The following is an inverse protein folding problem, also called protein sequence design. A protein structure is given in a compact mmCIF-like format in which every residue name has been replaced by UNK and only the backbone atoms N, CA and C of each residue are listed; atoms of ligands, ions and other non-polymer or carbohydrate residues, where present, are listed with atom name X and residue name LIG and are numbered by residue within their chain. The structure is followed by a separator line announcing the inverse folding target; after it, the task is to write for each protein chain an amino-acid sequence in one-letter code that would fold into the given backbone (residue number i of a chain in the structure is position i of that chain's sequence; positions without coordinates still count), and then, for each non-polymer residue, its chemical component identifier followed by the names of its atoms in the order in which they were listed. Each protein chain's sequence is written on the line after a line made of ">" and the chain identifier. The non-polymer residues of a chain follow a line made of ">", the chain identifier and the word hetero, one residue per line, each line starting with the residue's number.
data_IF_689088702598
#
_entry.id   IF_689088702598
#
_cell.length_a   1.000
_cell.length_b   1.000
_cell.length_c   1.000
_cell.angle_alpha   90.00
_cell.angle_beta   90.00
_cell.angle_gamma   90.00
#
_symmetry.space_group_name_H-M   'P 1'
#
loop_
_entity.id
_entity.type
_entity.pdbx_description
1 polymer ?
#
# COMPACT_ATOMS: atom_id res chain seq x y z
N UNK A 1 14.64 -3.43 -11.83
CA UNK A 1 13.13 -2.83 -12.54
C UNK A 1 12.87 -2.16 -13.00
N UNK A 2 13.89 -1.36 -13.94
CA UNK A 2 13.97 0.12 -15.06
C UNK A 2 13.20 0.85 -14.75
N UNK A 3 13.32 1.56 -13.52
CA UNK A 3 12.38 2.77 -12.86
C UNK A 3 13.05 3.85 -12.80
N UNK A 4 13.20 4.68 -13.40
CA UNK A 4 13.95 6.09 -13.18
C UNK A 4 14.37 6.38 -11.81
N UNK A 5 15.30 6.77 -11.36
CA UNK A 5 16.16 6.41 -10.33
C UNK A 5 15.88 8.27 -9.53
N UNK A 6 14.58 9.29 -10.48
CA UNK A 6 14.11 10.27 -9.62
C UNK A 6 12.39 10.01 -9.44
N UNK A 7 12.00 8.88 -9.56
CA UNK A 7 10.71 8.31 -9.91
C UNK A 7 9.80 8.51 -8.53
N UNK A 8 8.85 9.08 -8.31
CA UNK A 8 8.03 8.28 -7.05
C UNK A 8 7.60 7.40 -7.38
N UNK A 9 7.63 6.15 -6.33
CA UNK A 9 7.44 4.97 -6.71
C UNK A 9 6.03 4.23 -5.32
N UNK A 10 5.17 4.35 -6.30
CA UNK A 10 3.43 3.60 -5.04
C UNK A 10 3.64 2.23 -5.31
N UNK A 11 3.13 1.55 -4.32
CA UNK A 11 2.96 0.13 -4.59
C UNK A 11 1.79 -0.64 -3.99
N UNK A 12 1.34 -1.52 -4.39
CA UNK A 12 0.03 -2.47 -3.60
C UNK A 12 0.14 -3.99 -3.65
N UNK A 13 -0.32 -4.62 -2.87
CA UNK A 13 0.05 -5.69 -3.32
C UNK A 13 -1.07 -6.30 -2.74
N UNK A 14 -1.71 -7.22 -3.77
CA UNK A 14 -3.21 -8.07 -3.45
C UNK A 14 -3.48 -8.52 -4.64
N UNK A 15 -4.09 -9.57 -4.99
CA UNK A 15 -5.42 -10.31 -5.59
C UNK A 15 -6.36 -9.05 -6.39
N UNK A 16 -6.02 -9.28 -7.72
CA UNK A 16 -7.07 -8.42 -8.50
C UNK A 16 -8.53 -8.67 -8.18
N UNK A 17 -9.30 -8.11 -7.43
CA UNK A 17 -10.69 -8.21 -7.19
C UNK A 17 -11.17 -7.02 -6.89
N UNK A 18 -12.50 -6.92 -6.51
CA UNK A 18 -13.20 -5.58 -6.40
C UNK A 18 -13.42 -5.40 -5.37
N UNK A 19 -12.79 -6.27 -4.32
CA UNK A 19 -12.84 -5.76 -2.96
C UNK A 19 -11.14 -4.86 -2.38
N UNK A 20 -10.00 -5.09 -3.26
CA UNK A 20 -9.13 -4.45 -3.60
C UNK A 20 -8.99 -3.08 -4.17
N UNK A 21 -10.36 -2.82 -5.09
CA UNK A 21 -10.61 -1.44 -5.40
C UNK A 21 -9.20 -1.02 -6.30
N UNK A 22 -8.06 -1.58 -6.58
CA UNK A 22 -6.84 -1.32 -7.62
C UNK A 22 -7.38 0.02 -8.33
N UNK A 23 -8.19 0.12 -9.15
CA UNK A 23 -9.00 0.79 -10.17
C UNK A 23 -8.90 2.26 -9.43
N UNK A 24 -8.91 2.76 -8.14
CA UNK A 24 -9.13 3.80 -7.67
C UNK A 24 -7.26 4.23 -6.93
N UNK A 25 -6.46 3.41 -6.85
CA UNK A 25 -5.24 3.35 -7.09
C UNK A 25 -4.78 4.42 -8.80
N UNK A 26 -5.42 3.29 -9.92
CA UNK A 26 -4.92 3.93 -11.15
C UNK A 26 -5.99 5.26 -11.81
N UNK A 27 -7.05 5.34 -11.05
CA UNK A 27 -7.74 6.45 -11.12
C UNK A 27 -6.87 7.82 -10.50
N UNK A 28 -6.12 7.79 -9.57
CA UNK A 28 -5.37 8.97 -8.88
C UNK A 28 -4.35 9.20 -9.28
N UNK A 29 -3.42 8.05 -10.78
CA UNK A 29 -2.38 8.33 -11.13
C UNK A 29 -2.48 9.97 -12.40
N UNK A 30 -3.30 9.72 -13.21
CA UNK A 30 -3.80 11.23 -13.70
C UNK A 30 -3.66 12.33 -12.51
N UNK A 31 -4.14 12.15 -11.34
CA UNK A 31 -3.86 13.68 -10.42
C UNK A 31 -2.13 13.64 -10.26
N UNK A 32 -1.45 12.65 -9.78
CA UNK A 32 -0.16 12.58 -9.30
C UNK A 32 0.65 12.77 -10.21
N UNK A 33 0.68 12.06 -11.44
CA UNK A 33 1.06 12.20 -12.68
C UNK A 33 1.30 13.82 -13.09
N UNK A 34 0.59 14.83 -12.98
CA UNK A 34 0.56 16.03 -12.98
C UNK A 34 1.68 17.09 -12.53
N UNK A 35 2.01 16.54 -11.07
CA UNK A 35 2.82 17.45 -10.28
C UNK A 35 4.49 15.79 -10.51
N UNK A 36 3.89 14.72 -10.67
CA UNK A 36 4.98 13.60 -10.68
C UNK A 36 5.27 12.95 -11.96
N UNK A 37 5.70 13.62 -13.12
CA UNK A 37 5.49 13.04 -14.47
C UNK A 37 5.84 11.38 -14.47
N UNK A 38 7.40 11.26 -13.75
CA UNK A 38 7.84 9.56 -13.61
C UNK A 38 7.68 8.94 -12.84
N UNK A 39 6.26 9.12 -11.93
CA UNK A 39 5.57 8.50 -11.01
C UNK A 39 5.41 7.06 -11.94
N UNK A 40 5.68 6.03 -10.99
CA UNK A 40 5.85 4.79 -11.09
C UNK A 40 4.48 3.62 -9.90
N UNK A 41 3.58 3.29 -10.38
CA UNK A 41 2.92 2.16 -9.90
C UNK A 41 3.18 0.87 -10.22
N UNK A 42 3.37 0.47 -9.00
CA UNK A 42 3.92 -1.33 -8.71
C UNK A 42 2.80 -2.13 -8.42
N UNK A 43 1.84 -2.26 -9.61
CA UNK A 43 0.86 -3.71 -9.17
C UNK A 43 0.95 -4.95 -9.13
N UNK A 44 1.38 -5.07 -7.76
CA UNK A 44 1.72 -6.66 -7.21
C UNK A 44 0.01 -7.89 -7.13
N UNK A 45 0.05 -8.41 -8.27
CA UNK A 45 -1.15 -9.17 -7.77
C UNK A 45 -1.47 -9.79 -9.57
N UNK A 46 -2.66 -10.89 -9.19
CA UNK A 46 -3.42 -11.34 -10.09
C UNK A 46 -5.00 -11.50 -9.91
N UNK A 47 -5.71 -11.53 -11.01
CA UNK A 47 -6.94 -11.73 -10.59
C UNK A 47 -7.95 -10.99 -11.61
N UNK A 48 -9.63 -11.48 -11.39
CA UNK A 48 -10.51 -11.14 -11.95
C UNK A 48 -10.87 -9.96 -12.68
N UNK A 49 -10.19 -8.96 -11.79
CA UNK A 49 -10.16 -7.28 -12.15
C UNK A 49 -9.03 -7.11 -13.35
N UNK A 50 -7.80 -7.84 -12.77
CA UNK A 50 -6.63 -7.53 -13.80
C UNK A 50 -7.06 -6.97 -15.32
N UNK A 51 -7.59 -7.46 -15.94
CA UNK A 51 -8.40 -7.09 -17.51
C UNK A 51 -8.73 -5.73 -17.18
N UNK A 52 -9.80 -5.56 -16.18
CA UNK A 52 -10.60 -4.22 -16.17
C UNK A 52 -9.80 -3.05 -15.91
N UNK A 53 -8.50 -3.28 -15.11
CA UNK A 53 -7.78 -2.69 -14.71
C UNK A 53 -6.62 -2.12 -15.30
N UNK A 54 -6.20 -2.83 -16.52
CA UNK A 54 -5.20 -2.59 -17.52
C UNK A 54 -6.01 -1.82 -18.53
N UNK A 55 -7.25 -1.83 -18.88
CA UNK A 55 -7.81 -1.51 -19.99
C UNK A 55 -8.52 0.00 -19.32
N UNK A 56 -8.95 0.28 -18.30
CA UNK A 56 -8.68 1.42 -17.95
C UNK A 56 -7.62 2.32 -17.51
N UNK A 57 -6.05 2.08 -17.30
CA UNK A 57 -4.62 1.98 -17.37
C UNK A 57 -4.80 3.18 -19.25
N UNK A 58 -5.56 1.87 -19.95
CA UNK A 58 -5.37 2.39 -21.27
C UNK A 58 -6.41 3.78 -21.98
N UNK A 59 -7.27 3.59 -21.39
CA UNK A 59 -8.42 4.96 -20.93
C UNK A 59 -7.81 6.34 -20.84
N UNK A 60 -7.07 6.25 -19.30
CA UNK A 60 -7.04 7.24 -18.89
C UNK A 60 -5.31 7.47 -19.51
N UNK A 61 -5.10 6.89 -20.50
CA UNK A 61 -3.11 6.90 -20.58
C UNK A 61 -2.35 6.93 -20.23
N UNK A 62 -2.25 6.25 -18.76
CA UNK A 62 -1.02 6.18 -17.53
C UNK A 62 -0.12 4.97 -17.99
N UNK A 63 -0.34 4.34 -18.58
CA UNK A 63 -0.37 2.96 -18.63
C UNK A 63 2.02 2.69 -18.61
N UNK A 64 2.62 3.57 -18.71
CA UNK A 64 3.61 4.09 -18.91
C UNK A 64 4.04 4.27 -17.46
N UNK A 65 3.30 4.81 -16.40
CA UNK A 65 3.32 4.91 -15.30
C UNK A 65 2.69 3.61 -14.29
N UNK A 66 2.24 2.58 -14.77
CA UNK A 66 1.95 1.37 -14.08
C UNK A 66 2.95 0.47 -14.80
N UNK A 67 3.56 -0.50 -13.61
CA UNK A 67 4.01 -1.63 -13.83
C UNK A 67 3.56 -2.90 -13.22
N UNK A 68 2.41 -3.67 -13.86
CA UNK A 68 2.08 -4.76 -13.63
C UNK A 68 3.09 -6.32 -13.08
N UNK A 69 2.71 -6.41 -11.83
CA UNK A 69 4.39 -7.48 -11.63
C UNK A 69 3.58 -8.72 -11.98
N UNK A 70 2.27 -8.89 -11.63
CA UNK A 70 1.52 -9.92 -11.18
C UNK A 70 1.61 -10.57 -9.93
N UNK A 71 1.18 -12.05 -9.67
CA UNK A 71 1.97 -12.73 -8.34
C UNK A 71 3.11 -12.82 -8.35
N UNK A 72 3.80 -12.36 -6.64
CA UNK A 72 5.67 -12.29 -6.71
C UNK A 72 5.89 -13.34 -5.14
N UNK A 73 6.73 -14.03 -5.53
CA UNK A 73 7.03 -14.77 -4.19
C UNK A 73 7.81 -14.10 -3.42
N UNK A 74 8.88 -13.10 -3.20
CA UNK A 74 9.47 -12.25 -3.16
C UNK A 74 9.15 -10.59 -3.22
N UNK A 75 8.29 -9.94 -2.39
CA UNK A 75 7.50 -8.98 -2.30
C UNK A 75 8.57 -7.98 -1.81
N UNK A 76 9.86 -8.54 -0.71
CA UNK A 76 10.46 -7.63 -0.16
C UNK A 76 10.74 -6.19 -1.02
N UNK A 77 11.83 -7.10 -2.30
CA UNK A 77 12.47 -6.29 -3.21
C UNK A 77 11.85 -4.98 -3.89
N UNK A 78 10.84 -5.00 -3.87
CA UNK A 78 9.92 -4.19 -4.32
C UNK A 78 8.95 -2.88 -3.10
N UNK A 79 8.81 -3.71 -1.99
CA UNK A 79 8.52 -2.71 -1.15
C UNK A 79 9.58 -2.06 -0.62
N UNK A 80 10.95 -2.60 -0.63
CA UNK A 80 12.22 -1.80 -0.21
C UNK A 80 12.65 -0.46 -1.48
N UNK A 81 11.75 -0.47 -2.65
CA UNK A 81 11.79 0.32 -3.63
C UNK A 81 10.92 1.23 -3.89
N UNK A 82 9.77 1.18 -2.73
CA UNK A 82 8.89 1.84 -2.93
C UNK A 82 8.56 3.05 -2.30
N UNK A 83 8.83 3.93 -2.39
CA UNK A 83 7.88 5.45 -1.79
C UNK A 83 6.77 5.28 -0.48
N UNK A 84 5.78 4.71 -1.08
CA UNK A 84 4.47 4.95 -0.30
C UNK A 84 3.61 3.02 -1.24
N UNK A 85 3.36 2.87 0.21
CA UNK A 85 2.33 1.98 0.04
C UNK A 85 0.93 2.13 0.22
N UNK A 86 -0.14 1.62 -0.78
CA UNK A 86 -1.04 2.02 -0.81
C UNK A 86 -2.25 0.56 -0.55
N UNK A 87 -3.28 0.71 0.36
CA UNK A 87 -3.98 -0.44 0.38
C UNK A 87 -5.80 0.79 0.32
N UNK A 88 -6.35 0.34 -0.76
CA UNK A 88 -7.76 0.51 -1.17
C UNK A 88 -8.35 -0.26 -0.93
N UNK A 89 -8.67 -1.27 -0.06
CA UNK A 89 -9.34 -2.51 -0.17
C UNK A 89 -10.21 -2.39 0.71
N UNK A 90 -11.98 -2.37 0.10
CA UNK A 90 -13.17 -2.33 0.68
C UNK A 90 -13.56 -2.76 2.15
N UNK A 91 -12.87 -4.18 2.16
CA UNK A 91 -13.36 -4.92 3.24
C UNK A 91 -11.56 -6.07 3.32
N UNK A 92 -10.72 -5.56 4.69
CA UNK A 92 -10.13 -6.26 5.12
C UNK A 92 -10.26 -7.35 6.46
N UNK A 93 -9.63 -8.74 6.75
CA UNK A 93 -9.43 -8.81 8.14
C UNK A 93 -8.48 -8.70 8.75
N UNK A 94 -6.77 -8.84 8.56
CA UNK A 94 -5.93 -8.61 8.88
C UNK A 94 -5.18 -9.00 8.16
N UNK A 95 -5.07 -7.16 7.13
CA UNK A 95 -3.91 -7.63 5.86
C UNK A 95 -2.41 -7.63 6.28
N UNK A 96 -1.69 -9.07 6.04
CA UNK A 96 -0.45 -9.35 6.00
C UNK A 96 0.36 -8.55 5.21
N UNK A 97 -0.03 -7.81 3.78
CA UNK A 97 0.42 -7.06 2.88
C UNK A 97 0.79 -5.86 3.58
N UNK A 98 -0.14 -5.55 4.67
CA UNK A 98 0.26 -3.84 5.56
C UNK A 98 1.28 -4.17 6.04
N UNK A 99 1.18 -5.64 7.09
CA UNK A 99 2.13 -5.29 7.82
C UNK A 99 3.67 -5.55 7.45
N UNK A 100 3.92 -6.35 6.37
CA UNK A 100 5.14 -6.74 5.45
C UNK A 100 5.43 -4.77 4.97
N UNK A 101 4.64 -4.28 4.60
CA UNK A 101 5.14 -2.94 4.38
C UNK A 101 5.62 -2.07 5.25
N UNK A 102 4.44 -2.25 6.20
CA UNK A 102 5.14 -1.34 7.46
C UNK A 102 6.44 -2.00 8.21
N UNK A 103 6.72 -3.52 8.56
CA UNK A 103 7.91 -4.08 8.63
C UNK A 103 9.18 -2.84 7.64
N UNK A 104 8.63 -3.21 6.50
CA UNK A 104 9.79 -2.54 5.66
C UNK A 104 9.90 -0.96 6.28
N UNK A 105 9.38 -0.17 6.95
CA UNK A 105 9.21 0.85 6.66
C UNK A 105 9.07 1.96 6.04
N UNK A 106 7.87 1.69 5.01
CA UNK A 106 7.23 2.08 3.61
C UNK A 106 6.09 3.31 4.85
N UNK A 107 6.46 4.37 3.86
CA UNK A 107 4.31 4.92 4.93
C UNK A 107 3.01 4.57 4.14
N UNK A 108 2.39 3.85 4.73
CA UNK A 108 1.19 3.53 4.56
C UNK A 108 0.22 4.63 4.52
N UNK A 109 -0.52 4.49 2.94
CA UNK A 109 -2.06 5.42 2.79
C UNK A 109 -3.13 4.47 2.94
N UNK A 110 -3.69 3.93 4.26
CA UNK A 110 -4.83 3.11 3.97
C UNK A 110 -6.21 3.68 4.04
N UNK A 111 -7.26 2.95 3.19
CA UNK A 111 -8.72 3.25 3.24
C UNK A 111 -9.43 3.60 4.55
N UNK A 112 -9.88 3.81 4.73
CA UNK A 112 -10.56 4.12 6.47
C UNK A 112 -12.01 2.71 6.61
N UNK A 113 -11.71 1.28 6.02
CA UNK A 113 -12.47 0.47 6.29
C UNK A 113 -11.79 0.04 7.56
N UNK A 114 -13.01 -1.32 7.94
CA UNK A 114 -12.57 -2.45 9.13
C UNK A 114 -11.35 -3.26 8.51
N UNK A 115 -10.94 -3.42 9.92
CA UNK A 115 -9.68 -4.08 9.44
C UNK A 115 -8.04 -3.04 9.37
N UNK A 116 -8.46 -2.45 8.46
CA UNK A 116 -7.22 -1.25 8.15
C UNK A 116 -7.46 -0.54 9.00
N UNK A 117 -8.07 -0.37 10.12
CA UNK A 117 -8.46 0.83 10.92
C UNK A 117 -8.02 0.62 12.44
N UNK A 118 -7.31 -0.84 12.54
CA UNK A 118 -6.30 -1.70 13.31
C UNK A 118 -5.29 -1.24 14.00
N UNK A 119 -4.89 -0.84 12.13
CA UNK A 119 -3.28 -0.61 12.19
C UNK A 119 -2.91 0.64 12.64
N UNK A 120 -4.21 1.55 12.53
CA UNK A 120 -3.89 3.30 12.78
C UNK A 120 -4.57 3.41 14.11
N UNK A 121 -4.98 2.80 15.39
CA UNK A 121 -5.52 3.00 16.05
C UNK A 121 -5.20 4.78 16.90
N UNK A 122 -4.02 4.69 16.62
CA UNK A 122 -3.11 6.21 17.63
C UNK A 122 -3.28 7.20 16.47
N UNK A 123 -3.78 6.76 15.33
CA UNK A 123 -3.38 7.98 13.84
C UNK A 123 -2.31 8.21 13.96
N UNK A 124 -1.15 7.37 14.16
CA UNK A 124 0.56 7.72 14.37
C UNK A 124 1.51 6.54 13.21
N UNK A 125 0.67 5.59 12.61
CA UNK A 125 1.44 4.66 11.78
C UNK A 125 1.01 4.39 10.70
N UNK A 126 0.08 5.41 10.03
CA UNK A 126 -0.52 5.17 8.63
C UNK A 126 -1.64 6.61 8.09
N UNK A 127 -1.45 7.21 7.02
CA UNK A 127 -2.76 8.06 6.77
C UNK A 127 -4.05 7.10 6.50
N UNK A 128 -4.84 7.26 6.99
CA UNK A 128 -6.19 6.47 7.19
C UNK A 128 -6.83 8.18 6.31
N UNK A 129 -7.52 7.26 5.25
CA UNK A 129 -8.27 8.33 4.62
C UNK A 129 -9.69 7.83 3.98
N UNK A 130 -10.53 8.67 3.57
CA UNK A 130 -11.56 8.44 3.16
C UNK A 130 -11.74 7.44 1.84
N UNK A 131 -12.92 6.64 1.50
CA UNK A 131 -12.66 5.70 0.19
C UNK A 131 -12.93 6.46 -0.86
N UNK A 132 -11.78 7.60 -1.47
CA UNK A 132 -11.91 8.22 -2.44
C UNK A 132 -10.77 8.59 -3.35
N UNK A 133 -10.05 8.39 -4.58
CA UNK A 133 -9.34 8.24 -5.07
C UNK A 133 -8.66 9.81 -5.38
N UNK A 134 -9.61 10.81 -4.63
CA UNK A 134 -8.70 12.04 -5.24
C UNK A 134 -8.27 12.54 -3.96
N UNK A 135 -8.58 11.84 -3.05
CA UNK A 135 -7.86 12.18 -1.29
C UNK A 135 -6.86 11.38 -1.69
N UNK A 136 -7.01 10.20 -1.99
CA UNK A 136 -5.45 9.60 -2.05
C UNK A 136 -4.71 10.05 -3.19
N UNK A 137 -5.24 10.61 -4.34
CA UNK A 137 -3.90 11.47 -4.62
C UNK A 137 -3.29 12.49 -3.89
N UNK A 138 -3.65 13.40 -3.09
CA UNK A 138 -3.34 14.45 -2.47
C UNK A 138 -2.71 13.83 -0.98
N UNK A 139 -3.19 12.89 -0.66
CA UNK A 139 -2.19 12.04 0.32
C UNK A 139 -0.81 11.84 0.13
N UNK A 140 -0.77 11.29 -1.27
CA UNK A 140 0.35 10.93 -2.24
C UNK A 140 1.17 11.81 -2.12
N UNK A 141 0.55 12.54 -2.68
CA UNK A 141 1.56 13.86 -2.78
C UNK A 141 2.14 14.59 -1.43
N UNK A 142 1.20 14.47 -0.94
CA UNK A 142 1.17 15.20 0.47
C UNK A 142 2.62 14.41 1.47
N UNK A 143 2.30 12.85 1.66
CA UNK A 143 3.70 12.35 1.97
C UNK A 143 4.57 12.14 1.57
N UNK A 144 5.03 12.28 -0.08
CA UNK A 144 6.25 12.60 -0.61
C UNK A 144 6.67 13.72 -0.61
N UNK A 145 5.89 15.02 -0.54
CA UNK A 145 6.35 16.26 -0.20
C UNK A 145 6.83 16.52 1.46
N UNK A 146 6.26 15.72 2.18
CA UNK A 146 6.88 15.87 3.70
C UNK A 146 7.39 14.89 3.93
N UNK A 147 8.57 14.66 3.81
CA UNK A 147 9.52 13.28 4.66
C UNK A 147 9.71 13.34 5.81
N UNK A 148 9.73 14.36 6.92
CA UNK A 148 9.84 14.38 7.61
C UNK A 148 8.17 13.48 8.46
N UNK A 149 6.78 13.82 7.71
CA UNK A 149 6.00 13.25 8.09
C UNK A 149 5.89 11.26 7.69
N UNK A 150 6.46 11.17 6.67
CA UNK A 150 6.67 10.12 6.17
C UNK A 150 7.20 9.04 7.11
N UNK A 151 8.79 9.75 7.67
CA UNK A 151 9.16 9.22 8.41
C UNK A 151 8.80 8.51 9.61
N UNK A 152 7.79 9.51 10.50
CA UNK A 152 7.27 9.66 11.78
C UNK A 152 6.29 8.54 11.46
N UNK A 153 5.65 8.15 10.22
CA UNK A 153 4.89 7.53 10.35
C UNK A 153 5.53 6.15 10.37
N UNK A 154 6.34 5.95 9.28
CA UNK A 154 7.11 4.76 9.14
C UNK A 154 7.75 4.21 10.72
N UNK A 155 8.47 4.77 11.53
CA UNK A 155 8.67 4.67 12.61
C UNK A 155 7.62 4.35 13.45
N UNK A 156 6.70 4.47 13.67
CA UNK A 156 5.66 4.03 14.19
C UNK A 156 4.98 2.64 13.86
N UNK A 157 4.86 2.49 12.65
CA UNK A 157 4.30 1.86 11.85
C UNK A 157 5.48 0.29 12.23
N UNK A 158 6.71 0.63 12.26
CA UNK A 158 7.42 -0.41 12.33
C UNK A 158 7.63 -0.72 14.05
N UNK A 159 7.07 0.04 14.97
CA UNK A 159 7.12 -0.46 16.18
C UNK A 159 5.92 -0.95 16.73
N UNK A 160 4.57 -0.64 16.04
CA UNK A 160 3.83 -1.32 15.93
C UNK A 160 3.87 -2.79 15.49
N UNK A 161 4.72 -3.13 14.75
CA UNK A 161 4.78 -4.46 13.80
C UNK A 161 5.53 -5.39 15.26
N UNK A 162 6.30 -4.32 15.25
CA UNK A 162 7.14 -5.51 16.56
C UNK A 162 7.05 -5.54 18.05
N UNK A 163 5.51 -4.69 17.89
CA UNK A 163 5.23 -5.19 19.41
C UNK A 163 3.74 -6.03 19.73
N UNK A 164 2.96 -5.43 18.22
CA UNK A 164 1.82 -6.55 18.26
C UNK A 164 1.48 -7.70 16.92
N UNK A 165 2.93 -7.69 16.13
CA UNK A 165 2.80 -8.79 14.89
C UNK A 165 4.12 -9.69 15.18
N UNK A 166 4.71 -9.43 16.16
CA UNK A 166 6.15 -10.24 15.90
C UNK A 166 5.78 -11.59 16.50
N UNK A 167 6.04 -12.30 15.90
CA UNK A 167 6.08 -13.65 15.48
C UNK A 167 6.49 -14.84 16.67
N UNK A 168 7.65 -14.39 17.30
CA UNK A 168 7.78 -15.41 18.19
C UNK A 168 6.68 -15.14 19.55
N UNK A 169 6.41 -13.70 19.62
CA UNK A 169 5.25 -13.14 21.08
C UNK A 169 3.93 -13.68 20.51
N UNK A 170 3.56 -13.43 19.31
CA UNK A 170 2.13 -14.31 19.23
C UNK A 170 2.27 -15.95 19.18
N UNK A 171 3.25 -16.76 18.45
CA UNK A 171 3.18 -17.91 19.06
C UNK A 171 3.18 -18.97 19.75
N UNK A 172 3.71 -17.92 20.79
CA UNK A 172 3.99 -18.15 22.22
C UNK A 172 3.00 -18.14 22.80
N UNK A 173 1.82 -16.25 22.61
CA UNK A 173 0.45 -16.77 23.18
C UNK A 173 -0.43 -17.47 22.71
N UNK A 174 -0.50 -17.88 21.48
CA UNK A 174 -1.31 -19.24 21.32
C UNK A 174 -1.10 -20.22 21.78
N UNK A 175 0.80 -20.41 21.99
CA UNK A 175 0.84 -22.35 22.62
C UNK A 175 0.06 -21.95 24.15
N UNK A 176 0.08 -21.19 24.87
CA UNK A 176 -0.07 -20.96 26.25
C UNK A 176 -1.25 -20.79 26.10
N UNK A 177 -2.89 -19.92 25.36
CA UNK A 177 -3.49 -20.65 25.12
C UNK A 177 -4.57 -21.79 24.79
N UNK A 178 -3.67 -22.98 24.11
CA UNK A 178 -3.98 -24.18 23.53
C UNK A 178 -3.26 -25.15 24.73
N UNK A 179 -2.42 -24.95 25.66
CA UNK A 179 -1.77 -25.82 26.82
C UNK A 179 -2.37 -25.00 28.03
N UNK A 180 -3.23 -24.93 28.37
CA UNK A 180 -4.24 -24.64 29.12
C UNK A 180 -5.39 -25.67 29.42
#
# INVERSE_FOLDING_TARGET
>A
MDIPLDALVLISIGGCSPVKRHAEIIEALPLIAKHYPNVQYLHLGKGETEKEEKELAAELGINKQIRFYGNQTDIRKYLVASDIYLMTSKHEGISITTIEAMACGIPAILYNVAGLRDFNKTGENSLLIPEDYKILAEKVIYLYTHPEVSAKLSAHAKELVNKAYHLKNNAEAIYQLYSQ
#
